data_IF_046314020104
#
_entry.id   IF_046314020104
#
_cell.length_a   1.000
_cell.length_b   1.000
_cell.length_c   1.000
_cell.angle_alpha   90.00
_cell.angle_beta   90.00
_cell.angle_gamma   90.00
#
_symmetry.space_group_name_H-M   'P 1'
#
loop_
_entity.id
_entity.type
_entity.pdbx_description
1 polymer ?
#
# COMPACT_ATOMS: atom_id res chain seq x y z
N UNK A 1 13.76 9.81 34.15
CA UNK A 1 11.91 9.75 33.68
C UNK A 1 11.34 9.09 34.35
N UNK A 2 10.14 8.55 35.58
CA UNK A 2 9.58 8.05 36.00
C UNK A 2 8.39 7.31 34.84
N UNK A 3 7.95 6.26 35.07
CA UNK A 3 6.91 5.72 34.59
C UNK A 3 5.97 5.72 35.80
N UNK A 4 4.95 6.69 35.78
CA UNK A 4 4.05 7.00 37.22
C UNK A 4 2.32 6.06 36.90
N UNK A 5 2.07 5.89 35.55
CA UNK A 5 1.35 5.03 35.08
C UNK A 5 1.00 3.89 33.41
N UNK A 6 0.63 3.36 33.12
CA UNK A 6 0.22 2.55 32.46
C UNK A 6 -1.27 1.60 32.73
N UNK A 7 -2.59 3.23 31.23
CA UNK A 7 -3.75 3.14 31.34
C UNK A 7 -4.20 2.41 30.16
N UNK A 8 -4.94 1.28 29.95
CA UNK A 8 -5.79 0.38 28.84
C UNK A 8 -6.30 1.70 27.86
N UNK A 9 -6.34 1.42 26.98
CA UNK A 9 -7.16 2.19 26.11
C UNK A 9 -8.43 2.69 25.71
N UNK A 10 -9.00 3.01 25.63
CA UNK A 10 -10.84 2.59 25.89
C UNK A 10 -11.44 2.08 24.22
N UNK A 11 -10.73 2.56 23.17
CA UNK A 11 -11.30 1.29 21.95
C UNK A 11 -9.82 0.64 21.68
N UNK A 12 -8.93 -0.08 22.05
CA UNK A 12 -7.92 -0.91 21.83
C UNK A 12 -7.41 -0.94 22.87
N UNK A 13 -7.95 -2.16 23.94
CA UNK A 13 -7.46 -3.26 25.05
C UNK A 13 -6.10 -3.43 24.85
N UNK A 14 -5.57 -3.73 23.90
CA UNK A 14 -4.01 -4.48 23.85
C UNK A 14 -3.03 -3.36 23.99
N UNK A 15 -3.52 -1.95 23.81
CA UNK A 15 -3.11 -1.01 24.26
C UNK A 15 -3.16 -0.01 25.30
N UNK A 16 -2.11 0.55 25.78
CA UNK A 16 -1.65 0.83 26.86
C UNK A 16 -1.32 2.41 26.68
N UNK A 17 -1.80 3.58 27.49
CA UNK A 17 -1.25 4.52 27.38
C UNK A 17 -0.20 4.67 28.64
N UNK A 18 1.07 5.26 27.92
CA UNK A 18 2.37 5.32 29.33
C UNK A 18 2.55 6.65 29.72
N UNK A 19 2.34 6.84 30.89
CA UNK A 19 2.31 8.51 31.43
C UNK A 19 3.69 8.18 32.34
N UNK A 20 4.68 9.56 31.78
CA UNK A 20 6.31 9.62 32.14
C UNK A 20 5.80 11.38 32.94
N UNK A 21 6.07 10.58 34.70
CA UNK A 21 5.99 11.82 35.32
C UNK A 21 4.89 12.47 35.65
N UNK A 22 3.60 11.94 35.41
CA UNK A 22 2.40 12.02 35.73
C UNK A 22 1.61 13.09 34.33
N UNK A 23 2.45 12.82 33.23
CA UNK A 23 1.87 13.44 31.75
C UNK A 23 1.96 12.01 31.14
N UNK A 24 0.51 12.03 29.78
CA UNK A 24 0.88 11.26 28.99
C UNK A 24 1.80 11.60 27.99
N UNK A 25 2.62 10.61 27.73
CA UNK A 25 4.04 10.42 26.59
C UNK A 25 3.59 9.55 25.14
N UNK A 26 3.48 8.77 25.74
CA UNK A 26 3.48 7.87 24.11
C UNK A 26 2.45 6.81 24.43
N UNK A 27 2.32 5.45 23.63
CA UNK A 27 1.63 4.42 23.71
C UNK A 27 2.13 3.41 23.33
N UNK A 28 2.29 2.40 24.25
CA UNK A 28 2.97 0.71 23.39
C UNK A 28 1.23 -0.49 23.40
N UNK A 29 2.01 -1.27 22.69
CA UNK A 29 1.09 -2.26 23.16
C UNK A 29 1.55 -3.35 23.85
N UNK A 30 0.48 -4.48 24.24
CA UNK A 30 0.76 -5.11 25.62
C UNK A 30 2.46 -5.79 25.22
N UNK A 31 2.27 -6.68 24.09
CA UNK A 31 3.46 -7.44 24.14
C UNK A 31 4.59 -6.43 24.19
N UNK A 32 4.72 -5.45 23.48
CA UNK A 32 5.81 -4.09 23.61
C UNK A 32 6.32 -3.98 24.91
N UNK A 33 5.22 -3.30 26.18
CA UNK A 33 5.45 -3.46 27.52
C UNK A 33 6.05 -4.52 27.95
N UNK A 34 5.87 -5.77 27.53
CA UNK A 34 6.51 -7.20 28.36
C UNK A 34 8.02 -7.17 27.73
N UNK A 35 8.34 -7.13 26.41
CA UNK A 35 9.22 -7.20 25.66
C UNK A 35 9.98 -6.01 25.78
N UNK A 36 10.08 -5.08 25.96
CA UNK A 36 10.51 -3.59 27.44
C UNK A 36 11.22 -3.39 28.57
N UNK A 37 9.89 -4.86 29.46
CA UNK A 37 10.34 -4.75 31.11
C UNK A 37 9.31 -3.40 31.29
N UNK A 38 8.77 -2.97 30.34
CA UNK A 38 7.95 -1.53 31.36
C UNK A 38 7.50 -1.42 32.87
N UNK A 39 8.35 -1.24 33.84
CA UNK A 39 7.24 -1.22 35.00
C UNK A 39 6.92 0.08 35.74
N UNK A 40 5.69 0.39 36.16
CA UNK A 40 5.28 1.28 36.75
C UNK A 40 6.27 1.48 37.95
N UNK A 41 6.02 2.95 38.67
CA UNK A 41 7.11 3.21 39.25
C UNK A 41 8.40 3.04 39.33
N UNK A 42 8.95 2.64 37.78
CA UNK A 42 10.50 2.77 37.49
C UNK A 42 11.17 4.10 36.93
N UNK A 43 12.29 3.90 36.68
CA UNK A 43 13.10 5.15 36.77
C UNK A 43 13.75 4.58 35.38
N UNK A 44 13.69 5.42 34.02
CA UNK A 44 14.92 5.18 33.07
C UNK A 44 15.49 6.52 32.31
N UNK A 45 16.53 6.21 31.98
CA UNK A 45 17.34 7.49 31.13
C UNK A 45 16.77 7.81 30.27
N UNK A 46 17.44 9.03 29.86
CA UNK A 46 16.89 9.30 28.17
C UNK A 46 17.15 8.85 27.44
N UNK A 47 17.95 7.81 27.48
CA UNK A 47 18.40 7.18 26.00
C UNK A 47 17.09 6.16 26.24
N UNK A 48 16.88 5.18 27.31
CA UNK A 48 15.69 4.53 27.15
C UNK A 48 14.47 4.78 26.58
N UNK A 49 14.14 6.22 27.26
CA UNK A 49 12.82 6.61 26.65
C UNK A 49 12.41 6.94 25.34
N UNK A 50 13.85 7.22 24.70
CA UNK A 50 14.21 7.77 23.12
C UNK A 50 13.83 6.72 22.35
N UNK A 51 14.82 4.96 23.37
CA UNK A 51 13.89 3.84 22.46
C UNK A 51 12.86 3.34 22.69
N UNK A 52 12.17 3.21 23.62
CA UNK A 52 10.81 3.17 23.89
C UNK A 52 10.14 3.77 23.02
N UNK A 53 9.99 4.84 23.25
CA UNK A 53 9.34 6.29 21.84
C UNK A 53 9.49 5.51 20.48
N UNK A 54 10.58 4.80 20.07
CA UNK A 54 11.09 5.10 18.19
C UNK A 54 10.09 3.52 18.47
N UNK A 55 10.39 2.55 19.41
CA UNK A 55 9.46 1.34 19.16
C UNK A 55 7.68 0.90 19.56
N UNK A 56 7.39 2.64 20.03
CA UNK A 56 5.92 2.43 20.07
C UNK A 56 5.73 3.48 18.48
N UNK A 57 6.34 4.12 18.59
CA UNK A 57 6.48 4.73 17.09
C UNK A 57 5.96 3.80 15.53
N UNK A 58 7.15 2.97 15.90
CA UNK A 58 7.42 1.64 14.73
C UNK A 58 5.57 0.82 15.15
N UNK A 59 6.01 0.78 16.69
CA UNK A 59 4.38 -0.54 16.10
C UNK A 59 3.23 -0.05 15.64
N UNK A 60 3.24 1.23 16.18
CA UNK A 60 1.84 2.04 15.72
C UNK A 60 2.00 2.12 13.84
N UNK A 61 3.32 2.07 13.45
CA UNK A 61 3.36 2.30 11.56
C UNK A 61 3.27 1.36 11.14
N UNK A 62 3.83 0.09 11.77
CA UNK A 62 3.81 -1.72 11.20
C UNK A 62 2.65 -1.64 10.88
N UNK A 63 1.31 -1.65 12.42
CA UNK A 63 0.32 -2.32 12.27
C UNK A 63 -0.89 -1.66 11.13
N UNK A 64 -0.41 0.01 10.94
CA UNK A 64 -1.23 0.73 10.13
C UNK A 64 -0.91 0.48 8.56
N UNK A 65 0.48 -0.41 8.47
CA UNK A 65 1.16 -0.02 7.18
C UNK A 65 0.72 -1.57 6.41
N UNK A 66 0.43 -2.82 7.43
CA UNK A 66 0.41 -4.06 7.60
C UNK A 66 -1.50 -4.25 7.08
N UNK A 67 -2.81 -3.41 8.04
CA UNK A 67 -3.79 -3.35 7.61
C UNK A 67 -3.74 -2.34 5.95
N UNK A 68 -3.49 -1.46 5.96
CA UNK A 68 -2.76 -1.00 4.53
C UNK A 68 -2.91 -1.88 3.11
N UNK A 69 -1.94 -2.90 3.62
CA UNK A 69 -1.59 -3.56 2.82
C UNK A 69 -2.18 -5.09 2.62
N UNK A 70 -3.09 -5.56 3.32
CA UNK A 70 -4.08 -6.35 3.86
C UNK A 70 -5.34 -6.10 3.23
N UNK A 71 -5.29 -4.92 2.99
CA UNK A 71 -6.99 -4.74 2.40
C UNK A 71 -7.41 -5.01 1.03
N UNK A 72 -5.92 -5.11 0.51
CA UNK A 72 -5.82 -5.48 -1.17
C UNK A 72 -4.19 -5.46 -1.54
N UNK A 73 -3.65 -6.46 -2.17
CA UNK A 73 -2.49 -6.52 -2.74
C UNK A 73 -2.03 -5.23 -3.41
N UNK A 74 -0.92 -4.63 -2.96
CA UNK A 74 0.04 -3.34 -3.19
C UNK A 74 1.28 -3.73 -3.41
N UNK A 75 1.91 -2.35 -4.45
CA UNK A 75 3.10 -2.64 -4.72
C UNK A 75 4.37 -1.85 -3.77
N UNK A 76 5.32 -2.49 -3.74
CA UNK A 76 6.49 -1.84 -2.76
C UNK A 76 6.31 -0.06 -3.15
N UNK A 77 6.28 0.19 -4.33
CA UNK A 77 6.02 1.79 -4.17
C UNK A 77 4.68 2.72 -4.40
N UNK A 78 3.41 1.79 -3.97
CA UNK A 78 2.06 2.18 -3.11
C UNK A 78 2.66 2.09 -1.55
N UNK A 79 3.47 1.47 -1.15
CA UNK A 79 3.45 1.42 0.07
C UNK A 79 4.95 2.11 0.97
N UNK A 80 5.66 2.31 0.42
CA UNK A 80 6.53 3.65 -0.03
C UNK A 80 5.88 4.71 0.27
N UNK A 81 5.47 5.15 -0.73
CA UNK A 81 4.20 6.67 -0.77
C UNK A 81 3.05 6.91 -0.17
N UNK A 82 2.91 5.19 0.43
CA UNK A 82 1.71 5.71 1.74
C UNK A 82 2.80 6.22 3.06
N UNK A 83 4.03 5.64 3.41
CA UNK A 83 4.72 5.76 4.57
C UNK A 83 5.14 7.30 4.04
N UNK A 84 5.83 7.51 3.18
CA UNK A 84 6.19 8.89 2.67
C UNK A 84 4.94 10.28 3.80
N UNK A 85 3.81 9.58 2.99
CA UNK A 85 2.57 10.88 3.82
C UNK A 85 2.37 10.50 5.06
N UNK A 86 2.66 9.40 5.62
CA UNK A 86 2.85 9.11 7.10
C UNK A 86 4.06 10.04 7.99
N UNK A 87 5.13 10.03 7.26
CA UNK A 87 6.07 11.01 7.33
C UNK A 87 6.31 12.16 7.18
N UNK A 88 4.61 12.93 6.77
CA UNK A 88 4.43 14.03 6.87
C UNK A 88 3.42 14.88 8.23
N UNK A 89 3.72 16.03 8.49
CA UNK A 89 2.50 16.45 9.74
C UNK A 89 1.10 16.45 8.74
N UNK A 90 0.29 15.97 10.03
CA UNK A 90 -1.36 15.90 9.55
C UNK A 90 -1.87 16.61 10.18
N UNK A 91 -2.92 17.46 9.77
CA UNK A 91 -4.30 17.56 11.04
C UNK A 91 -4.91 16.70 10.69
N UNK A 92 -5.50 16.90 12.40
CA UNK A 92 -6.06 15.97 13.19
C UNK A 92 -7.96 16.58 13.17
N UNK A 93 -8.79 16.15 13.25
CA UNK A 93 -10.10 16.40 13.56
C UNK A 93 -10.36 17.42 14.08
N UNK A 94 -9.65 18.04 15.27
CA UNK A 94 -9.81 18.78 16.11
C UNK A 94 -8.84 20.10 15.55
N UNK A 95 -8.15 19.92 14.04
CA UNK A 95 -7.44 20.95 13.53
C UNK A 95 -6.10 21.35 14.21
N UNK A 96 -5.58 20.71 15.37
CA UNK A 96 -4.54 20.67 15.67
C UNK A 96 -3.15 19.64 14.31
N UNK A 97 -2.01 20.32 14.75
CA UNK A 97 -0.92 19.93 13.46
C UNK A 97 -0.47 18.37 14.72
N UNK A 98 -0.77 17.50 14.17
CA UNK A 98 0.29 15.92 14.55
C UNK A 98 1.55 15.81 13.97
N UNK A 99 2.76 15.75 14.59
CA UNK A 99 3.82 15.59 13.69
C UNK A 99 3.83 13.83 13.51
N UNK A 100 4.49 14.01 12.04
CA UNK A 100 4.70 12.81 11.26
C UNK A 100 5.23 11.79 11.74
N UNK A 101 5.78 10.53 11.35
CA UNK A 101 6.65 9.52 11.46
C UNK A 101 8.04 9.52 11.54
N UNK A 102 8.57 9.56 12.33
CA UNK A 102 10.27 9.44 11.91
C UNK A 102 10.90 9.09 10.83
N UNK A 103 11.67 8.86 9.99
CA UNK A 103 12.07 8.73 8.94
C UNK A 103 12.70 7.23 8.69
N UNK A 104 13.40 6.80 9.85
CA UNK A 104 13.95 5.26 10.78
C UNK A 104 12.77 4.60 10.70
N UNK A 105 11.66 5.08 11.54
CA UNK A 105 10.37 4.08 11.93
C UNK A 105 9.88 3.87 10.35
N UNK A 106 9.89 4.53 9.45
CA UNK A 106 9.28 4.42 7.96
C UNK A 106 10.12 3.52 7.71
N UNK A 107 11.29 3.33 7.69
CA UNK A 107 12.27 2.32 6.59
C UNK A 107 12.65 1.28 7.48
N UNK A 108 12.51 1.17 8.58
CA UNK A 108 12.38 -0.18 9.31
C UNK A 108 11.05 -0.93 8.97
N UNK A 109 10.08 -0.23 8.98
CA UNK A 109 8.14 -0.70 8.88
C UNK A 109 8.16 -1.31 7.27
N UNK A 110 9.12 -0.49 6.11
CA UNK A 110 9.36 -0.95 5.19
C UNK A 110 9.80 -2.68 4.53
N UNK A 111 11.15 -2.51 5.67
CA UNK A 111 11.90 -3.65 5.19
C UNK A 111 11.32 -4.69 6.16
N UNK A 112 10.33 -4.68 7.26
CA UNK A 112 9.81 -5.71 8.04
C UNK A 112 8.69 -6.04 6.98
N UNK A 113 7.68 -5.11 6.20
CA UNK A 113 7.25 -5.54 5.40
C UNK A 113 6.98 -6.59 4.33
N UNK A 114 8.87 -6.15 3.41
CA UNK A 114 8.91 -7.16 3.06
C UNK A 114 9.81 -7.84 2.97
N UNK A 115 10.26 -8.47 4.01
CA UNK A 115 10.93 -9.40 4.80
C UNK A 115 9.85 -10.48 5.09
N UNK A 116 8.88 -10.02 5.90
CA UNK A 116 7.60 -10.96 6.19
C UNK A 116 6.42 -11.39 4.82
N UNK A 117 7.26 -10.73 3.70
CA UNK A 117 6.65 -11.10 2.36
C UNK A 117 5.00 -10.56 2.30
N UNK A 118 5.00 -9.79 3.09
CA UNK A 118 3.34 -9.26 2.80
C UNK A 118 3.15 -8.45 1.61
N UNK A 119 4.09 -7.77 1.04
CA UNK A 119 4.54 -6.94 0.05
C UNK A 119 5.29 -7.75 -1.09
N UNK A 120 5.10 -7.75 -2.19
CA UNK A 120 5.46 -8.53 -3.59
C UNK A 120 5.35 -8.21 -4.65
N UNK A 121 6.39 -7.50 -5.41
CA UNK A 121 5.74 -7.38 -6.59
C UNK A 121 5.48 -7.93 -7.99
N UNK A 122 5.94 -8.98 -7.60
CA UNK A 122 5.80 -9.94 -8.53
C UNK A 122 4.21 -10.28 -8.38
N UNK A 123 3.96 -11.16 -7.91
CA UNK A 123 2.68 -11.40 -7.04
C UNK A 123 1.78 -10.16 -7.30
N UNK A 124 1.87 -9.16 -7.05
CA UNK A 124 1.05 -7.62 -7.00
C UNK A 124 0.85 -7.79 -8.57
N UNK A 125 1.65 -7.81 -9.62
CA UNK A 125 2.06 -8.13 -10.78
C UNK A 125 0.85 -8.71 -11.48
N UNK A 126 0.86 -10.03 -11.13
CA UNK A 126 0.22 -11.32 -11.70
C UNK A 126 -1.39 -10.97 -11.19
N UNK A 127 -1.71 -10.59 -9.74
CA UNK A 127 -2.93 -10.40 -9.33
C UNK A 127 -3.70 -8.87 -10.04
N UNK A 128 -2.92 -7.53 -10.66
CA UNK A 128 -2.95 -7.16 -11.43
C UNK A 128 -3.51 -7.25 -12.64
N UNK A 129 -3.02 -7.78 -13.59
CA UNK A 129 -3.09 -8.27 -14.67
C UNK A 129 -4.06 -9.14 -14.87
N UNK A 130 -4.52 -10.24 -13.70
CA UNK A 130 -5.33 -11.04 -13.82
C UNK A 130 -6.99 -10.10 -13.59
N UNK A 131 -6.69 -9.61 -12.28
CA UNK A 131 -7.90 -8.47 -11.93
C UNK A 131 -8.46 -7.05 -13.70
N UNK A 132 -7.41 -7.09 -14.15
CA UNK A 132 -7.66 -5.96 -15.32
C UNK A 132 -8.05 -7.21 -16.29
N UNK A 133 -7.81 -8.54 -16.83
CA UNK A 133 -8.47 -9.02 -17.91
C UNK A 133 -9.41 -9.46 -17.73
N UNK A 134 -9.57 -9.91 -16.35
CA UNK A 134 -10.74 -10.61 -16.25
C UNK A 134 -12.59 -9.87 -15.99
N UNK A 135 -11.60 -8.61 -15.34
CA UNK A 135 -12.89 -7.59 -15.58
C UNK A 135 -13.50 -6.66 -16.43
N UNK A 136 -12.43 -6.08 -17.06
CA UNK A 136 -12.56 -5.29 -18.44
C UNK A 136 -11.76 -5.80 -19.95
N UNK A 137 -10.75 -6.62 -20.10
CA UNK A 137 -10.18 -6.40 -20.80
C UNK A 137 -9.02 -5.62 -21.03
N UNK A 138 -7.75 -5.84 -21.06
CA UNK A 138 -6.99 -4.77 -21.03
C UNK A 138 -6.03 -5.18 -22.19
N UNK A 139 -5.13 -4.66 -22.87
CA UNK A 139 -3.78 -4.70 -24.12
C UNK A 139 -3.14 -4.85 -23.36
N UNK A 140 -1.55 -5.39 -23.34
CA UNK A 140 -0.93 -5.54 -22.62
C UNK A 140 -0.20 -4.50 -22.49
N UNK A 141 0.24 -3.46 -24.04
CA UNK A 141 0.73 -1.97 -23.59
C UNK A 141 -0.02 -1.08 -22.57
N UNK A 142 -1.60 -1.44 -22.25
CA UNK A 142 -2.07 -0.67 -20.91
C UNK A 142 -1.66 -1.31 -19.85
N UNK A 143 -1.48 -2.62 -19.40
CA UNK A 143 -0.78 -3.14 -18.03
C UNK A 143 0.65 -2.92 -18.28
N UNK A 144 1.52 -2.88 -19.09
CA UNK A 144 2.86 -2.24 -18.95
C UNK A 144 2.87 -0.83 -18.15
N UNK A 145 2.24 0.04 -19.33
CA UNK A 145 2.12 1.82 -18.42
C UNK A 145 1.41 1.47 -16.87
N UNK A 146 0.50 0.63 -16.68
CA UNK A 146 -0.26 0.99 -15.44
C UNK A 146 0.94 0.12 -14.17
N UNK A 147 1.48 -0.76 -14.51
CA UNK A 147 2.46 -1.75 -13.57
C UNK A 147 3.66 -0.66 -13.80
N UNK A 148 3.80 -0.22 -14.34
CA UNK A 148 5.53 0.97 -14.33
C UNK A 148 4.95 2.38 -13.76
N UNK A 149 3.74 2.75 -13.78
CA UNK A 149 3.39 3.72 -12.99
C UNK A 149 3.29 3.30 -11.52
N UNK A 150 2.87 1.95 -11.08
CA UNK A 150 2.91 1.47 -9.81
C UNK A 150 4.23 1.11 -9.46
N UNK A 151 5.45 1.35 -10.03
CA UNK A 151 6.80 1.38 -9.53
C UNK A 151 7.12 0.05 -10.14
N UNK A 152 6.58 -0.84 -10.55
CA UNK A 152 7.19 -2.49 -10.78
C UNK A 152 8.11 -2.76 -11.91
N UNK A 153 9.26 -3.23 -11.42
CA UNK A 153 10.00 -3.37 -12.24
C UNK A 153 10.14 -3.97 -13.59
N UNK A 154 10.80 -3.22 -14.64
CA UNK A 154 10.63 -3.88 -16.18
C UNK A 154 10.74 -5.59 -16.39
N UNK A 155 11.26 -6.26 -15.54
CA UNK A 155 11.39 -7.85 -15.70
C UNK A 155 10.63 -8.54 -14.83
N UNK A 156 9.95 -7.88 -13.98
CA UNK A 156 9.03 -8.49 -13.20
C UNK A 156 7.93 -8.20 -14.22
N UNK A 157 7.59 -6.98 -14.90
CA UNK A 157 6.19 -7.08 -15.84
C UNK A 157 6.69 -7.80 -16.89
N UNK A 158 7.92 -8.08 -17.79
CA UNK A 158 8.26 -8.52 -18.94
C UNK A 158 7.62 -10.50 -18.18
N UNK A 159 8.04 -10.55 -17.46
CA UNK A 159 7.98 -12.19 -17.17
C UNK A 159 6.40 -12.52 -16.75
N UNK A 160 5.84 -11.67 -16.16
CA UNK A 160 4.31 -11.60 -16.16
C UNK A 160 3.16 -11.56 -17.22
N UNK A 161 3.81 -10.85 -17.63
CA UNK A 161 2.78 -10.63 -19.27
C UNK A 161 3.02 -11.64 -20.24
N UNK A 162 4.75 -12.41 -20.22
CA UNK A 162 4.64 -13.82 -21.20
C UNK A 162 3.87 -15.19 -20.45
N UNK A 163 3.94 -15.38 -19.43
CA UNK A 163 3.14 -16.19 -18.80
C UNK A 163 1.40 -15.68 -19.03
N UNK A 164 1.41 -15.28 -19.62
CA UNK A 164 -0.37 -15.08 -19.81
C UNK A 164 -1.08 -15.40 -20.53
N UNK A 165 -1.72 -16.89 -20.81
CA UNK A 165 -2.37 -17.48 -21.68
C UNK A 165 -3.71 -17.07 -22.91
N UNK A 166 -3.67 -15.56 -22.48
CA UNK A 166 -4.60 -15.23 -22.75
C UNK A 166 -4.05 -13.98 -24.28
N UNK A 167 -4.90 -14.40 -25.43
CA UNK A 167 -4.61 -13.52 -26.25
C UNK A 167 -4.88 -11.84 -26.66
N UNK A 168 -3.94 -11.03 -27.25
CA UNK A 168 -4.29 -9.55 -26.84
C UNK A 168 -5.99 -9.08 -27.60
N UNK A 169 -6.00 -10.64 -28.89
CA UNK A 169 -7.51 -10.46 -29.59
C UNK A 169 -8.14 -10.47 -28.82
N UNK A 170 -8.64 -11.43 -28.15
CA UNK A 170 -9.49 -11.97 -26.65
C UNK A 170 -9.92 -10.91 -25.64
N UNK A 171 -8.85 -10.29 -25.32
CA UNK A 171 -9.08 -8.79 -24.80
C UNK A 171 -9.57 -7.68 -25.45
N UNK A 172 -9.40 -8.12 -26.40
CA UNK A 172 -10.11 -6.52 -27.82
C UNK A 172 -11.12 -6.80 -27.57
N UNK A 173 -11.95 -7.80 -28.14
CA UNK A 173 -13.24 -8.69 -28.45
C UNK A 173 -14.08 -8.25 -26.94
N UNK A 174 -13.88 -8.40 -25.47
CA UNK A 174 -13.87 -8.05 -24.53
C UNK A 174 -14.07 -6.50 -23.82
N UNK A 175 -13.13 -5.73 -24.50
CA UNK A 175 -13.04 -4.42 -24.50
C UNK A 175 -14.72 -4.13 -25.32
N UNK A 176 -14.80 -4.32 -26.66
CA UNK A 176 -15.58 -4.04 -27.83
C UNK A 176 -16.69 -4.16 -27.34
N UNK A 177 -16.86 -5.64 -27.14
CA UNK A 177 -18.79 -5.85 -26.20
C UNK A 177 -19.32 -5.12 -25.45
N UNK A 178 -18.09 -5.02 -24.62
CA UNK A 178 -18.73 -3.92 -23.24
C UNK A 178 -18.87 -2.06 -23.78
N UNK A 179 -17.96 -1.91 -24.76
CA UNK A 179 -18.02 -0.63 -25.07
C UNK A 179 -18.61 0.23 -26.22
N UNK A 180 -18.71 -1.19 -27.19
CA UNK A 180 -19.43 -0.69 -28.65
C UNK A 180 -21.06 -0.18 -28.06
N UNK A 181 -21.54 0.10 -27.49
CA UNK A 181 -23.15 0.69 -27.02
C UNK A 181 -22.71 1.88 -26.93
N UNK A 182 -22.02 2.27 -26.54
CA UNK A 182 -21.59 3.76 -26.08
C UNK A 182 -21.09 4.35 -26.66
N UNK A 183 -20.72 3.48 -28.21
CA UNK A 183 -20.10 4.69 -29.42
C UNK A 183 -21.61 4.68 -30.45
N UNK A 184 -21.51 5.68 -31.22
CA UNK A 184 -22.21 5.90 -32.18
C UNK A 184 -21.97 5.76 -33.33
N UNK A 185 -20.19 6.30 -33.03
CA UNK A 185 -18.95 6.72 -34.25
C UNK A 185 -18.17 6.12 -34.19
N UNK A 186 -17.66 4.87 -35.24
CA UNK A 186 -17.02 3.51 -35.22
C UNK A 186 -15.48 4.72 -35.29
N UNK A 187 -15.00 6.09 -35.39
CA UNK A 187 -13.89 6.09 -35.57
C UNK A 187 -13.52 6.49 -34.21
N UNK A 188 -14.62 6.95 -33.40
CA UNK A 188 -14.38 7.15 -32.04
C UNK A 188 -14.41 6.01 -31.21
N UNK A 189 -14.88 4.76 -31.29
CA UNK A 189 -14.37 3.94 -30.93
C UNK A 189 -13.25 3.27 -31.28
N UNK A 190 -12.76 3.22 -32.44
CA UNK A 190 -10.79 2.83 -32.75
C UNK A 190 -9.91 3.94 -31.83
N UNK A 191 -10.53 5.26 -31.86
CA UNK A 191 -9.54 6.41 -31.31
C UNK A 191 -9.22 5.90 -29.78
N UNK A 192 -10.69 5.04 -28.91
CA UNK A 192 -10.63 4.99 -28.03
C UNK A 192 -9.86 3.52 -27.47
N UNK A 193 -10.15 2.30 -28.35
CA UNK A 193 -9.12 1.24 -27.84
C UNK A 193 -8.13 1.17 -28.19
N UNK A 194 -7.13 2.30 -29.26
CA UNK A 194 -5.85 3.03 -29.61
C UNK A 194 -5.49 3.32 -28.45
N UNK A 195 -6.18 4.29 -27.67
CA UNK A 195 -5.50 4.52 -26.50
C UNK A 195 -6.01 4.01 -24.86
N UNK A 196 -6.16 2.91 -25.70
CA UNK A 196 -6.49 1.39 -24.25
C UNK A 196 -5.42 0.69 -24.79
N UNK A 197 -4.62 0.92 -25.47
CA UNK A 197 -3.33 0.51 -25.49
C UNK A 197 -3.08 -0.26 -27.29
N UNK A 198 -4.32 -0.97 -27.86
CA UNK A 198 -4.15 -1.87 -28.51
C UNK A 198 -3.76 -1.60 -30.23
N UNK A 199 -3.37 -2.23 -30.91
CA UNK A 199 -2.72 -1.99 -32.08
C UNK A 199 -3.80 -1.39 -33.00
N UNK A 200 -3.40 -0.53 -33.98
CA UNK A 200 -4.60 0.13 -34.91
C UNK A 200 -5.16 -0.94 -35.76
N UNK A 201 -3.82 -2.03 -36.04
CA UNK A 201 -4.37 -2.93 -37.04
C UNK A 201 -5.02 -4.19 -36.53
N UNK A 202 -4.87 -4.51 -35.34
CA UNK A 202 -6.20 -5.73 -34.52
C UNK A 202 -7.35 -5.15 -34.20
N UNK A 203 -7.53 -3.74 -34.23
CA UNK A 203 -8.51 -3.29 -33.71
C UNK A 203 -9.47 -2.54 -35.13
N UNK A 204 -8.33 -2.32 -36.40
CA UNK A 204 -9.49 -2.32 -37.46
C UNK A 204 -9.78 -3.85 -38.00
N UNK A 205 -8.82 -4.77 -38.18
CA UNK A 205 -9.37 -6.28 -38.01
C UNK A 205 -10.49 -6.44 -37.22
N UNK A 206 -9.99 -6.79 -36.36
CA UNK A 206 -11.50 -7.14 -35.27
C UNK A 206 -12.97 -6.44 -35.47
N UNK A 207 -12.96 -5.10 -35.95
CA UNK A 207 -14.03 -4.11 -36.03
C UNK A 207 -14.65 -4.67 -37.65
N UNK A 208 -13.65 -4.62 -38.18
CA UNK A 208 -14.45 -5.24 -40.09
C UNK A 208 -14.62 -6.91 -40.01
N UNK A 209 -14.59 -7.83 -39.43
CA UNK A 209 -15.35 -9.21 -39.42
C UNK A 209 -17.10 -9.00 -38.12
#
# INVERSE_FOLDING_TARGET
MRVTNLKPQQRDKNRVNVYLDGVYSFSLDLAQVLELGIRINADYSEDEITHIRAESEFGKLYTRTLEYSLMRPRSVYEVEQYLYRKMRPSRTKTGEMRPGYSKQASERVLDRILERGYVDDAKFAMYWVENRRLKKGASERLLRSELSAKGVASSIIDVTLADSPRSERDELRKVIERKSARYSDRQKLIQYLVRQGFSYSDVVDELST
#
